data_IF_716906396955
#
_entry.id   IF_716906396955
#
_cell.length_a   1.000
_cell.length_b   1.000
_cell.length_c   1.000
_cell.angle_alpha   90.00
_cell.angle_beta   90.00
_cell.angle_gamma   90.00
#
_symmetry.space_group_name_H-M   'P 1'
#
loop_
_entity.id
_entity.type
_entity.pdbx_description
1 polymer ?
#
# COMPACT_ATOMS: atom_id res chain seq x y z
N UNK A 1 17.95 -10.22 -68.77
CA UNK A 1 18.87 -9.24 -68.31
C UNK A 1 19.79 -9.62 -66.88
N UNK A 2 20.92 -9.19 -67.39
CA UNK A 2 22.07 -9.32 -66.44
C UNK A 2 22.04 -10.27 -64.80
N UNK A 3 22.60 -11.59 -64.68
CA UNK A 3 24.13 -11.77 -64.29
C UNK A 3 24.51 -10.44 -63.39
N UNK A 4 25.57 -11.52 -62.43
CA UNK A 4 26.13 -12.62 -61.87
C UNK A 4 26.42 -12.83 -60.19
N UNK A 5 26.47 -13.69 -59.47
CA UNK A 5 27.34 -14.14 -58.65
C UNK A 5 28.48 -13.25 -57.74
N UNK A 6 27.88 -13.65 -56.76
CA UNK A 6 29.52 -14.62 -56.10
C UNK A 6 29.42 -14.86 -54.26
N UNK A 7 30.36 -15.83 -54.47
CA UNK A 7 30.11 -16.34 -52.79
C UNK A 7 31.37 -16.05 -52.14
N UNK A 8 31.22 -16.01 -50.91
CA UNK A 8 32.40 -16.56 -49.28
C UNK A 8 32.50 -16.09 -48.32
N UNK A 9 32.74 -16.80 -47.17
CA UNK A 9 33.09 -16.67 -46.10
C UNK A 9 34.22 -15.86 -45.79
N UNK A 10 34.68 -14.89 -44.69
CA UNK A 10 36.33 -15.29 -43.90
C UNK A 10 36.27 -14.76 -42.94
N UNK A 11 36.63 -15.47 -41.69
CA UNK A 11 36.82 -15.03 -40.37
C UNK A 11 37.95 -14.07 -40.16
N UNK A 12 37.70 -13.33 -38.80
CA UNK A 12 38.79 -13.10 -37.97
C UNK A 12 38.63 -11.95 -36.84
N UNK A 13 38.59 -12.01 -35.89
CA UNK A 13 38.56 -10.79 -34.47
C UNK A 13 37.86 -10.07 -34.36
N UNK A 14 37.58 -9.73 -33.18
CA UNK A 14 38.17 -8.81 -31.93
C UNK A 14 36.85 -9.50 -31.20
N UNK A 15 37.63 -9.91 -30.00
CA UNK A 15 36.75 -10.01 -28.34
C UNK A 15 37.41 -8.52 -28.11
N UNK A 16 36.40 -7.54 -27.80
CA UNK A 16 36.97 -7.07 -26.29
C UNK A 16 35.38 -6.72 -25.43
N UNK A 17 35.55 -6.07 -24.51
CA UNK A 17 34.53 -6.05 -23.82
C UNK A 17 34.28 -4.44 -23.66
N UNK A 18 33.16 -3.77 -23.59
CA UNK A 18 32.21 -2.97 -22.58
C UNK A 18 30.96 -2.27 -22.68
N UNK A 19 30.44 -2.89 -21.71
CA UNK A 19 29.35 -2.10 -21.25
C UNK A 19 28.76 -2.12 -19.91
N UNK A 20 29.78 -0.96 -19.21
CA UNK A 20 29.64 -0.05 -18.27
C UNK A 20 30.01 1.08 -18.47
N UNK A 21 28.98 2.29 -18.73
CA UNK A 21 28.83 3.51 -18.56
C UNK A 21 27.38 3.88 -19.45
N UNK A 22 26.52 4.24 -18.68
CA UNK A 22 25.66 5.53 -18.80
C UNK A 22 24.81 5.55 -17.60
N UNK A 23 25.64 6.26 -16.96
CA UNK A 23 25.20 7.74 -15.97
C UNK A 23 26.03 8.64 -15.88
N UNK A 24 25.16 9.69 -16.82
CA UNK A 24 25.37 11.02 -16.97
C UNK A 24 24.74 12.02 -18.15
N UNK A 25 23.24 12.20 -17.58
CA UNK A 25 23.16 13.50 -18.04
C UNK A 25 21.79 13.46 -17.91
N UNK A 26 21.05 14.44 -16.52
CA UNK A 26 20.05 15.51 -16.26
C UNK A 26 21.13 16.14 -14.78
N UNK A 27 21.64 16.91 -14.94
CA UNK A 27 21.86 18.05 -14.21
C UNK A 27 21.50 19.57 -14.83
N UNK A 28 20.59 19.83 -14.63
CA UNK A 28 20.44 21.47 -14.41
C UNK A 28 20.48 22.35 -13.30
N UNK A 29 20.91 23.15 -13.53
CA UNK A 29 21.11 23.94 -12.72
C UNK A 29 20.10 25.21 -11.93
N UNK A 30 20.28 25.09 -11.07
CA UNK A 30 19.33 26.07 -10.35
C UNK A 30 19.69 26.50 -8.80
N UNK A 31 20.73 27.16 -8.39
CA UNK A 31 20.85 27.86 -7.07
C UNK A 31 18.96 28.27 -6.58
N UNK A 32 19.60 27.69 -5.78
CA UNK A 32 17.99 27.61 -4.66
C UNK A 32 18.81 28.23 -2.85
N UNK A 33 19.00 29.01 -2.54
CA UNK A 33 19.59 29.84 -1.23
C UNK A 33 18.71 29.19 0.00
N UNK A 34 19.75 29.05 1.50
CA UNK A 34 19.08 28.23 2.18
C UNK A 34 18.25 28.92 3.37
N UNK A 35 17.10 28.73 3.44
CA UNK A 35 15.97 29.23 4.53
C UNK A 35 16.12 27.73 5.13
N UNK A 36 16.25 28.06 6.60
CA UNK A 36 16.02 26.47 7.74
C UNK A 36 14.88 27.24 8.48
N UNK A 37 13.55 26.92 8.31
CA UNK A 37 12.26 27.08 8.94
C UNK A 37 12.21 25.68 10.16
N UNK A 38 12.80 26.23 11.16
CA UNK A 38 12.63 24.77 12.22
C UNK A 38 11.34 25.42 12.48
N UNK A 39 9.75 24.84 12.32
CA UNK A 39 8.52 25.18 13.07
C UNK A 39 8.28 23.88 13.92
N UNK A 40 8.71 24.12 15.60
CA UNK A 40 7.94 23.55 16.52
C UNK A 40 6.56 23.18 16.78
N UNK A 41 5.74 22.28 16.54
CA UNK A 41 4.52 21.85 16.91
C UNK A 41 4.40 21.00 18.33
N UNK A 42 3.74 21.89 19.45
CA UNK A 42 3.49 21.75 20.38
C UNK A 42 2.25 20.02 20.68
N UNK A 43 2.46 19.43 21.30
CA UNK A 43 1.61 18.75 21.70
C UNK A 43 0.81 18.94 23.00
N UNK A 44 -0.45 19.70 23.36
CA UNK A 44 -1.62 19.77 23.97
C UNK A 44 -2.00 18.74 24.12
N UNK A 45 -2.21 17.46 25.05
CA UNK A 45 -3.34 16.78 25.61
C UNK A 45 -4.57 17.32 26.92
N UNK A 46 -5.25 17.23 26.20
CA UNK A 46 -6.75 17.55 27.21
C UNK A 46 -6.89 16.10 27.89
N UNK A 47 -6.79 16.01 28.85
CA UNK A 47 -7.61 15.13 29.80
C UNK A 47 -9.00 14.94 30.34
N UNK A 48 -10.13 14.81 30.08
CA UNK A 48 -11.12 15.56 30.47
C UNK A 48 -11.30 14.50 32.02
N UNK A 49 -12.33 15.45 32.49
CA UNK A 49 -12.25 14.61 34.67
C UNK A 49 -14.03 14.58 34.45
N UNK A 50 -14.17 13.53 34.35
CA UNK A 50 -15.80 13.19 34.78
C UNK A 50 -15.81 12.70 36.32
N UNK A 51 -16.40 13.92 37.14
CA UNK A 51 -16.49 13.53 38.44
C UNK A 51 -17.70 12.18 38.52
N UNK A 52 -17.72 11.36 39.47
CA UNK A 52 -19.03 10.81 39.77
C UNK A 52 -18.56 10.23 41.03
N UNK A 53 -19.68 11.39 41.68
CA UNK A 53 -19.96 10.84 43.15
C UNK A 53 -20.98 9.86 43.55
N UNK A 54 -20.06 8.91 44.40
CA UNK A 54 -21.73 7.90 45.05
C UNK A 54 -20.96 8.33 46.30
N UNK A 55 -22.01 8.67 47.06
CA UNK A 55 -22.42 8.42 48.59
C UNK A 55 -22.90 7.61 49.13
N UNK A 56 -22.20 6.47 49.53
CA UNK A 56 -22.65 5.68 50.59
C UNK A 56 -22.45 5.89 52.54
N UNK A 57 -23.28 5.91 52.94
CA UNK A 57 -23.61 6.45 54.36
C UNK A 57 -23.22 4.58 55.27
N UNK A 58 -22.43 4.02 55.68
CA UNK A 58 -22.57 3.68 56.53
C UNK A 58 -20.96 3.17 57.35
N UNK A 59 -21.74 3.42 58.56
CA UNK A 59 -19.97 2.84 59.36
C UNK A 59 -19.92 1.52 59.66
N UNK A 60 -18.53 1.60 59.43
CA UNK A 60 -18.10 -0.09 60.17
C UNK A 60 -16.55 0.21 60.13
N UNK A 61 -15.91 -0.12 61.20
CA UNK A 61 -14.50 -0.04 61.37
C UNK A 61 -14.43 -1.59 61.15
N UNK A 62 -12.98 -1.55 60.38
CA UNK A 62 -12.28 -2.77 59.74
C UNK A 62 -10.80 -1.72 60.13
N UNK A 63 -9.77 -2.76 60.49
CA UNK A 63 -8.37 -2.60 60.94
C UNK A 63 -7.97 -2.13 59.25
N UNK A 64 -6.65 -1.41 59.90
CA UNK A 64 -5.38 -1.03 59.02
C UNK A 64 -4.33 -1.90 57.96
N UNK A 65 -4.77 -3.05 57.10
CA UNK A 65 -3.61 -3.28 56.55
C UNK A 65 -2.94 -2.52 55.61
N UNK A 66 -2.17 -2.14 55.51
CA UNK A 66 -1.06 -1.55 54.49
C UNK A 66 -0.52 -2.63 53.55
N UNK A 67 -1.51 -2.89 52.35
CA UNK A 67 -0.77 -3.37 50.85
C UNK A 67 -0.42 -2.21 50.79
N UNK A 68 1.38 -2.64 50.50
CA UNK A 68 1.97 -2.15 49.75
C UNK A 68 1.56 -2.12 48.20
N UNK A 69 1.18 -1.53 47.18
CA UNK A 69 0.61 -1.43 45.93
C UNK A 69 2.20 -1.34 45.03
N UNK A 70 3.00 -1.93 44.98
CA UNK A 70 3.94 -2.32 44.03
C UNK A 70 3.91 -1.70 42.77
N UNK A 71 4.31 -0.61 42.54
CA UNK A 71 4.04 -0.12 41.05
C UNK A 71 4.63 -1.16 39.68
N UNK A 72 3.45 -1.71 39.10
CA UNK A 72 3.48 -2.46 37.74
C UNK A 72 4.15 -1.53 37.07
N UNK A 73 5.50 -1.38 36.61
CA UNK A 73 5.67 -1.22 35.34
C UNK A 73 5.66 -1.31 34.17
N UNK A 74 4.71 -0.56 33.81
CA UNK A 74 3.86 -1.18 32.20
C UNK A 74 5.15 -1.39 31.25
N UNK A 75 5.99 -2.72 31.51
CA UNK A 75 6.52 -3.21 30.18
C UNK A 75 5.58 -3.33 28.70
N UNK A 76 6.43 -2.12 27.81
CA UNK A 76 6.31 -1.86 26.89
C UNK A 76 7.01 -3.38 26.10
N UNK A 77 5.57 -4.38 25.73
CA UNK A 77 6.04 -5.35 25.12
C UNK A 77 6.17 -4.90 23.02
N UNK A 78 7.80 -4.86 23.05
CA UNK A 78 8.44 -4.68 22.01
C UNK A 78 7.78 -5.59 20.90
N UNK A 79 7.10 -5.21 19.80
CA UNK A 79 6.81 -6.24 18.96
C UNK A 79 7.70 -6.85 18.28
N UNK A 80 7.73 -8.82 17.98
CA UNK A 80 8.78 -9.04 17.08
C UNK A 80 9.42 -8.51 15.92
N UNK A 81 9.84 -8.55 15.36
CA UNK A 81 10.63 -8.43 14.32
C UNK A 81 9.19 -8.08 13.03
N UNK A 82 9.58 -7.33 11.66
CA UNK A 82 8.47 -7.48 11.14
C UNK A 82 7.87 -8.80 10.43
N UNK A 83 8.99 -9.55 9.98
CA UNK A 83 8.71 -10.62 9.32
C UNK A 83 7.98 -12.00 10.18
N UNK A 84 7.74 -11.89 11.87
CA UNK A 84 7.34 -12.80 12.64
C UNK A 84 5.78 -11.82 12.44
N UNK A 85 5.84 -10.58 12.36
CA UNK A 85 4.28 -9.68 13.14
C UNK A 85 3.86 -9.89 11.66
N UNK A 86 4.11 -9.65 10.27
CA UNK A 86 3.61 -9.30 8.85
C UNK A 86 2.21 -10.10 8.73
N UNK A 87 0.76 -9.16 8.29
CA UNK A 87 0.02 -10.29 7.39
C UNK A 87 -0.98 -10.39 9.20
N UNK A 88 -0.56 -10.17 10.19
CA UNK A 88 -1.78 -10.48 11.36
C UNK A 88 -2.43 -9.12 11.36
N UNK A 89 -3.68 -10.09 12.20
CA UNK A 89 -4.70 -9.01 12.53
C UNK A 89 -4.77 -9.12 13.80
N UNK A 90 -4.62 -8.31 14.82
CA UNK A 90 -4.62 -8.42 16.22
C UNK A 90 -5.88 -8.26 17.13
N UNK A 91 -6.95 -6.95 16.17
CA UNK A 91 -8.26 -7.15 16.71
C UNK A 91 -8.64 -7.76 16.54
N UNK A 92 -10.12 -8.26 17.66
CA UNK A 92 -10.75 -9.44 17.34
C UNK A 92 -12.13 -9.20 16.52
N UNK A 93 -11.87 -10.26 15.48
CA UNK A 93 -13.02 -9.65 13.80
C UNK A 93 -14.67 -10.24 14.59
N UNK A 94 -15.47 -9.40 14.04
CA UNK A 94 -16.61 -9.18 13.89
C UNK A 94 -16.68 -9.86 12.53
N UNK A 95 -17.76 -11.08 12.09
CA UNK A 95 -17.78 -11.55 10.41
C UNK A 95 -19.22 -10.29 10.17
N UNK A 96 -18.58 -9.63 9.45
CA UNK A 96 -19.70 -9.20 7.92
C UNK A 96 -19.85 -9.88 6.46
N UNK A 97 -20.45 -9.78 5.69
CA UNK A 97 -20.38 -10.31 4.46
C UNK A 97 -21.37 -9.40 3.51
N UNK A 98 -20.93 -8.87 2.44
CA UNK A 98 -21.15 -7.90 1.48
C UNK A 98 -20.21 -6.67 1.64
N UNK A 99 -19.95 -5.53 0.39
CA UNK A 99 -19.32 -4.50 0.71
C UNK A 99 -19.71 -3.42 2.20
N UNK A 100 -18.43 -3.22 2.72
CA UNK A 100 -19.14 -2.40 4.25
C UNK A 100 -18.32 -1.98 4.40
N UNK A 101 -18.48 -1.15 5.56
CA UNK A 101 -17.69 -0.57 6.68
C UNK A 101 -16.26 -1.37 7.18
N UNK A 102 -15.50 -1.31 7.47
CA UNK A 102 -14.47 -2.06 8.09
C UNK A 102 -14.41 -1.82 10.08
N UNK A 103 -13.60 -2.80 10.28
CA UNK A 103 -13.86 -2.28 11.68
C UNK A 103 -12.55 -1.47 11.96
N UNK A 104 -12.06 -0.91 13.13
CA UNK A 104 -11.15 -0.24 13.72
C UNK A 104 -9.88 -1.16 13.46
N UNK A 105 -8.51 -0.99 13.00
CA UNK A 105 -7.40 -2.16 13.23
C UNK A 105 -7.70 -3.63 12.53
N UNK A 106 -8.75 -3.35 11.57
CA UNK A 106 -9.06 -4.99 11.00
C UNK A 106 -8.02 -5.03 9.81
N UNK A 107 -7.20 -3.85 9.17
CA UNK A 107 -7.07 -4.16 7.93
C UNK A 107 -5.64 -2.71 8.21
N UNK A 108 -4.59 -3.65 9.23
CA UNK A 108 -3.53 -2.36 10.11
C UNK A 108 -2.55 -2.44 9.20
N UNK A 109 -2.28 -3.33 7.48
CA UNK A 109 -1.67 -2.51 6.64
C UNK A 109 -1.84 -1.44 5.90
N UNK A 110 -3.47 -0.81 5.90
CA UNK A 110 -3.64 -0.14 5.18
C UNK A 110 -3.25 1.06 5.36
N UNK A 111 -2.96 2.19 4.18
CA UNK A 111 -2.76 3.31 4.03
C UNK A 111 -3.55 4.47 3.27
N UNK A 112 -3.53 5.31 3.67
CA UNK A 112 -4.50 6.28 2.79
C UNK A 112 -2.99 7.31 2.09
N UNK A 113 -2.84 7.09 1.32
CA UNK A 113 -1.51 8.08 0.15
C UNK A 113 -2.87 9.26 -0.19
N UNK A 114 -2.11 10.49 1.12
CA UNK A 114 -2.44 11.40 0.42
C UNK A 114 -1.60 12.69 -0.62
N UNK A 115 -2.26 12.96 -1.32
CA UNK A 115 -1.67 13.90 -2.60
C UNK A 115 -2.19 15.82 -2.12
N UNK A 116 -1.16 16.41 -2.05
CA UNK A 116 -1.56 18.20 -1.96
C UNK A 116 -2.31 18.49 -2.98
N UNK A 117 -3.46 19.17 -3.06
CA UNK A 117 -3.99 19.88 -3.90
C UNK A 117 -4.08 20.93 -4.36
N UNK A 118 -3.49 22.01 -3.43
CA UNK A 118 -3.42 23.42 -3.00
C UNK A 118 -2.89 23.58 -1.62
N UNK A 119 -2.25 24.92 -1.46
CA UNK A 119 -1.81 25.30 -0.51
C UNK A 119 -1.46 25.36 0.85
N UNK A 120 -2.52 24.46 1.09
CA UNK A 120 -2.99 24.25 2.91
C UNK A 120 -3.65 23.15 2.83
N UNK A 121 -3.87 22.08 1.92
CA UNK A 121 -4.82 20.72 2.01
C UNK A 121 -4.37 19.63 1.14
N UNK A 122 -4.44 18.25 2.22
CA UNK A 122 -3.68 17.29 1.75
C UNK A 122 -5.22 16.09 1.34
N UNK A 123 -5.50 15.66 1.05
CA UNK A 123 -6.49 14.64 0.51
C UNK A 123 -6.37 13.09 -0.16
N UNK A 124 -6.86 12.48 -0.04
CA UNK A 124 -6.35 11.02 0.00
C UNK A 124 -6.57 11.17 -1.87
N UNK A 125 -6.41 10.35 -2.38
CA UNK A 125 -6.09 10.05 -3.81
C UNK A 125 -5.75 8.73 -3.88
N UNK A 126 -4.88 7.99 -3.49
CA UNK A 126 -4.50 6.39 -3.45
C UNK A 126 -5.08 6.05 -2.61
N UNK A 127 -4.96 4.47 -2.32
CA UNK A 127 -4.04 3.28 -1.63
C UNK A 127 -2.56 3.18 -1.30
N UNK A 128 -2.32 2.12 -0.33
CA UNK A 128 -1.23 2.09 -0.31
C UNK A 128 -1.11 1.02 0.44
N UNK A 129 0.35 -0.22 0.89
CA UNK A 129 0.51 -1.01 2.10
C UNK A 129 1.38 -0.61 2.43
N UNK A 130 1.30 -0.66 4.09
CA UNK A 130 2.96 -0.79 4.85
C UNK A 130 3.37 -2.37 4.22
N UNK A 131 4.67 -2.19 3.92
CA UNK A 131 5.69 -3.65 3.93
C UNK A 131 6.88 -3.43 5.24
N UNK A 132 6.90 -2.93 5.85
CA UNK A 132 7.87 -2.58 7.32
C UNK A 132 7.80 -0.95 7.61
N UNK A 133 8.49 -0.86 8.76
CA UNK A 133 8.44 0.07 9.48
C UNK A 133 9.00 1.40 8.41
N UNK A 134 9.66 1.32 7.43
CA UNK A 134 9.68 2.29 6.60
C UNK A 134 9.37 2.56 5.12
N UNK A 135 8.86 1.40 5.01
CA UNK A 135 8.62 1.21 3.47
C UNK A 135 6.94 1.03 3.36
N UNK A 136 6.48 1.43 1.73
CA UNK A 136 5.57 1.50 1.37
C UNK A 136 5.40 1.16 0.09
N UNK A 137 4.16 0.05 -0.12
CA UNK A 137 4.08 -0.18 -1.77
C UNK A 137 2.68 0.55 -2.15
N UNK A 138 2.61 0.86 -3.11
CA UNK A 138 1.17 1.46 -4.08
C UNK A 138 1.68 1.29 -5.47
N UNK A 139 1.34 1.57 -6.35
CA UNK A 139 1.21 1.89 -7.61
C UNK A 139 1.90 3.04 -8.29
N UNK A 140 2.81 3.12 -9.44
CA UNK A 140 3.60 3.76 -9.59
C UNK A 140 2.67 5.19 -10.52
N UNK A 141 1.42 4.89 -11.25
CA UNK A 141 0.73 5.88 -11.30
C UNK A 141 0.05 6.74 -10.38
N UNK A 142 0.16 6.30 -9.08
CA UNK A 142 -0.29 7.38 -8.23
C UNK A 142 1.16 8.27 -7.48
N UNK A 143 2.04 8.23 -8.12
CA UNK A 143 2.87 8.85 -7.38
C UNK A 143 4.16 9.25 -8.78
N UNK A 144 3.79 8.79 -9.66
CA UNK A 144 4.72 9.26 -10.74
C UNK A 144 4.91 10.64 -11.48
N UNK A 145 5.29 11.51 -11.48
CA UNK A 145 5.47 12.81 -11.87
C UNK A 145 4.92 13.79 -10.11
N UNK A 146 4.98 13.16 -9.16
CA UNK A 146 4.90 13.90 -8.15
C UNK A 146 6.27 14.48 -7.53
N UNK A 147 5.67 15.78 -7.19
CA UNK A 147 6.74 16.02 -6.04
C UNK A 147 6.47 14.98 -5.09
N UNK A 148 7.77 14.74 -4.25
CA UNK A 148 7.92 13.85 -2.98
C UNK A 148 7.09 14.56 -2.07
N UNK A 149 7.56 16.03 -1.92
CA UNK A 149 6.84 17.04 -0.91
C UNK A 149 5.34 17.23 -0.81
N UNK A 150 4.48 16.85 -1.71
CA UNK A 150 3.60 17.06 -1.43
C UNK A 150 2.61 15.65 -1.67
N UNK A 151 3.35 14.16 -1.07
CA UNK A 151 2.69 13.26 -0.05
C UNK A 151 2.71 13.21 0.96
N UNK A 152 1.56 12.36 1.29
CA UNK A 152 1.64 12.46 2.67
C UNK A 152 1.26 10.96 3.11
N UNK A 153 1.47 10.56 4.16
CA UNK A 153 1.09 8.79 4.55
C UNK A 153 0.33 9.12 5.35
N UNK A 154 -1.00 8.83 5.93
CA UNK A 154 -1.51 8.47 6.60
C UNK A 154 -1.55 6.92 7.10
N UNK A 155 -1.45 6.72 8.32
CA UNK A 155 -1.92 4.77 9.07
C UNK A 155 -2.21 4.38 10.10
N UNK A 156 -3.03 3.17 10.13
CA UNK A 156 -3.50 3.07 11.30
C UNK A 156 -5.32 3.48 10.84
N UNK A 157 -5.41 4.53 10.10
CA UNK A 157 -6.71 4.89 10.42
C UNK A 157 -7.75 4.17 9.73
N UNK A 158 -9.57 4.97 10.32
CA UNK A 158 -10.24 3.91 9.95
C UNK A 158 -11.04 4.99 9.07
N UNK A 159 -11.26 6.29 10.11
CA UNK A 159 -11.93 7.54 9.24
C UNK A 159 -11.25 8.53 9.54
N UNK A 160 -11.11 9.17 8.07
CA UNK A 160 -10.29 10.10 7.54
C UNK A 160 -10.58 11.43 7.93
N UNK A 161 -11.94 11.35 8.78
CA UNK A 161 -12.26 12.97 8.67
C UNK A 161 -12.33 12.68 10.17
N UNK A 162 -11.49 11.96 11.27
CA UNK A 162 -11.64 12.31 12.75
C UNK A 162 -10.06 11.35 12.95
N UNK A 163 -9.09 12.36 12.02
CA UNK A 163 -7.77 11.76 12.30
C UNK A 163 -7.06 11.72 13.57
N UNK A 164 -6.61 10.19 14.06
CA UNK A 164 -5.99 9.90 15.07
C UNK A 164 -4.56 8.72 15.03
N UNK A 165 -4.42 8.67 13.79
CA UNK A 165 -3.15 7.57 13.11
C UNK A 165 -1.89 8.48 12.80
N UNK A 166 -0.68 8.19 13.05
CA UNK A 166 0.60 9.08 12.22
C UNK A 166 0.25 9.41 11.30
N UNK A 167 1.08 10.63 11.10
CA UNK A 167 1.19 10.80 9.82
C UNK A 167 2.98 10.87 9.63
N UNK A 168 3.09 10.45 8.03
CA UNK A 168 4.85 10.25 7.71
C UNK A 168 4.89 11.40 6.32
N UNK A 169 6.27 11.83 6.48
CA UNK A 169 6.37 12.46 4.83
C UNK A 169 7.09 11.21 4.27
N UNK A 170 7.04 11.99 2.93
CA UNK A 170 8.29 11.36 1.99
C UNK A 170 9.52 11.49 1.95
N UNK A 171 10.45 10.17 2.23
CA UNK A 171 11.65 10.53 1.91
C UNK A 171 11.94 10.09 0.83
N UNK A 172 11.68 9.14 0.08
CA UNK A 172 12.23 8.70 -1.53
C UNK A 172 11.01 7.65 -2.05
N UNK A 173 10.64 8.10 -3.03
CA UNK A 173 10.14 7.02 -4.11
C UNK A 173 10.59 6.45 -5.03
N UNK A 174 10.34 5.13 -5.47
CA UNK A 174 11.59 4.41 -6.42
C UNK A 174 10.15 4.07 -6.88
N UNK A 175 9.66 4.21 -8.19
CA UNK A 175 8.72 3.63 -9.07
C UNK A 175 9.80 2.71 -10.05
N UNK A 176 9.19 1.46 -10.35
CA UNK A 176 9.50 0.74 -11.33
C UNK A 176 9.95 0.84 -12.62
N UNK A 177 11.05 0.60 -12.92
CA UNK A 177 11.94 1.34 -14.24
C UNK A 177 11.31 1.37 -15.33
N UNK A 178 10.35 -0.06 -15.40
CA UNK A 178 9.80 -0.30 -16.68
C UNK A 178 8.29 0.26 -16.22
N UNK A 179 7.94 0.94 -15.76
CA UNK A 179 6.46 1.47 -15.77
C UNK A 179 6.71 2.29 -16.88
N UNK A 180 5.12 1.76 -17.39
CA UNK A 180 4.77 2.42 -18.79
C UNK A 180 3.39 3.10 -18.51
N UNK A 181 3.18 4.27 -18.37
CA UNK A 181 1.81 5.21 -17.91
C UNK A 181 1.52 5.01 -19.21
N UNK A 182 1.11 4.57 -20.67
CA UNK A 182 0.49 4.26 -21.53
C UNK A 182 -0.47 2.79 -21.33
N UNK A 183 0.64 1.84 -20.94
CA UNK A 183 0.06 0.39 -20.41
C UNK A 183 -0.61 0.00 -19.50
N UNK A 184 -0.18 0.78 -17.98
CA UNK A 184 -0.09 0.37 -16.72
C UNK A 184 0.98 -0.59 -16.51
N UNK A 185 1.53 -1.36 -17.59
CA UNK A 185 2.67 -2.04 -17.08
C UNK A 185 3.79 -1.92 -16.45
N UNK A 186 4.15 -2.91 -15.46
CA UNK A 186 5.07 -2.62 -14.28
C UNK A 186 4.70 -1.33 -13.20
N UNK A 187 3.08 -1.20 -13.01
CA UNK A 187 2.23 -0.03 -12.31
C UNK A 187 2.70 -0.35 -10.76
N UNK A 188 4.05 -0.08 -10.36
CA UNK A 188 4.19 -0.75 -8.92
C UNK A 188 5.47 0.59 -8.55
N UNK A 189 5.16 1.08 -7.68
CA UNK A 189 6.29 1.91 -6.43
C UNK A 189 6.57 1.53 -5.14
N UNK A 190 7.55 2.11 -4.27
CA UNK A 190 7.75 1.85 -3.07
C UNK A 190 8.24 3.61 -2.63
N UNK A 191 7.68 3.78 -1.47
CA UNK A 191 7.88 5.27 -1.06
C UNK A 191 8.64 4.60 0.33
N UNK A 192 9.63 5.22 0.55
CA UNK A 192 10.67 4.86 2.12
C UNK A 192 9.79 6.07 2.76
N UNK A 193 9.67 5.89 4.11
CA UNK A 193 9.19 6.95 5.10
C UNK A 193 10.47 7.96 5.52
N UNK A 194 9.89 9.41 5.89
CA UNK A 194 10.95 9.86 6.62
C UNK A 194 11.52 9.82 7.91
N UNK A 195 10.47 9.09 8.87
CA UNK A 195 10.55 8.22 9.74
C UNK A 195 10.00 6.76 9.90
N UNK A 196 10.26 6.25 10.82
CA UNK A 196 9.83 4.75 10.88
C UNK A 196 8.65 5.00 11.81
N UNK A 197 7.69 4.10 11.54
CA UNK A 197 6.44 3.78 12.20
C UNK A 197 6.65 3.08 13.22
N UNK A 198 5.92 3.22 14.42
CA UNK A 198 5.75 2.36 15.52
C UNK A 198 4.91 1.22 15.42
N UNK A 199 5.26 0.23 15.09
CA UNK A 199 3.94 -1.43 14.79
C UNK A 199 3.34 -1.22 16.61
N UNK A 200 1.74 -1.25 15.87
CA UNK A 200 1.08 -2.01 17.15
C UNK A 200 -0.48 -2.33 16.53
N UNK A 201 -1.35 -2.54 17.16
CA UNK A 201 -2.51 -3.40 16.93
C UNK A 201 -3.09 -2.61 15.64
N UNK A 202 -2.95 -1.48 15.60
CA UNK A 202 -3.86 -1.21 13.97
C UNK A 202 -2.74 -0.77 13.08
N UNK A 203 -1.41 -0.61 13.06
CA UNK A 203 -0.26 -0.55 12.17
C UNK A 203 0.66 -1.61 12.22
N UNK A 204 0.04 -2.92 11.19
CA UNK A 204 1.04 -4.07 10.65
C UNK A 204 1.35 -3.91 9.90
N UNK A 205 2.51 -4.44 9.24
CA UNK A 205 2.91 -4.34 7.41
C UNK A 205 2.10 -5.72 7.26
N UNK A 206 1.94 -6.11 5.96
CA UNK A 206 1.35 -6.92 5.10
C UNK A 206 2.26 -8.35 4.62
N UNK A 207 2.19 -9.29 4.84
CA UNK A 207 3.48 -10.10 3.95
C UNK A 207 3.56 -9.51 2.40
N UNK A 208 4.68 -10.23 1.80
CA UNK A 208 4.69 -10.52 0.82
C UNK A 208 4.61 -12.05 0.23
N UNK A 209 4.29 -12.50 -1.17
CA UNK A 209 4.27 -13.79 -0.96
C UNK A 209 5.20 -14.62 -1.17
N UNK A 210 5.15 -15.64 0.06
CA UNK A 210 6.41 -16.38 -0.48
C UNK A 210 7.15 -16.97 -1.50
N UNK A 211 6.08 -17.19 -2.31
CA UNK A 211 5.95 -18.05 -3.66
C UNK A 211 5.12 -17.77 -5.10
N UNK A 212 5.07 -18.16 -5.90
CA UNK A 212 4.36 -17.96 -6.83
C UNK A 212 3.04 -18.73 -6.93
N UNK A 213 2.50 -18.67 -5.57
CA UNK A 213 1.15 -19.56 -5.53
C UNK A 213 -0.07 -19.02 -6.78
N UNK A 214 -0.80 -20.28 -7.12
CA UNK A 214 -1.85 -19.98 -7.84
C UNK A 214 -2.84 -19.52 -6.81
N UNK A 215 -3.63 -18.64 -7.18
CA UNK A 215 -4.18 -17.94 -5.96
C UNK A 215 -6.52 -18.02 -7.16
N UNK A 216 -5.93 -18.71 -8.29
CA UNK A 216 -7.69 -18.61 -8.96
C UNK A 216 -8.68 -19.74 -8.27
N UNK A 217 -9.78 -18.51 -7.94
CA UNK A 217 -10.45 -19.13 -6.79
C UNK A 217 -10.56 -18.57 -5.83
N UNK A 218 -9.64 -18.37 -4.86
CA UNK A 218 -9.52 -17.80 -3.76
C UNK A 218 -10.02 -16.51 -3.39
N UNK A 219 -10.53 -16.59 -2.17
CA UNK A 219 -11.34 -15.01 -1.68
C UNK A 219 -9.90 -14.30 -1.74
N UNK A 220 -9.87 -13.33 -2.05
CA UNK A 220 -9.33 -12.21 -2.26
C UNK A 220 -10.18 -11.09 -1.26
N UNK A 221 -9.47 -9.81 -0.92
CA UNK A 221 -9.88 -8.95 0.05
C UNK A 221 -9.37 -7.47 -0.65
N UNK A 222 -10.39 -6.22 -0.84
CA UNK A 222 -9.49 -5.03 -1.27
C UNK A 222 -10.44 -4.06 -0.25
N UNK A 223 -9.68 -3.41 -0.06
CA UNK A 223 -10.11 -2.50 1.12
C UNK A 223 -9.26 -1.12 1.02
N UNK A 224 -9.84 0.60 0.50
CA UNK A 224 -9.90 1.31 0.46
C UNK A 224 -11.01 2.81 0.84
N UNK A 225 -10.61 3.97 0.32
CA UNK A 225 -11.11 5.14 0.77
C UNK A 225 -12.06 5.63 -0.28
N UNK A 226 -12.01 4.92 -1.59
CA UNK A 226 -12.47 4.97 -2.78
C UNK A 226 -13.93 5.58 -2.43
N UNK A 227 -14.35 5.88 -4.09
CA UNK A 227 -15.33 5.89 -4.02
C UNK A 227 -16.60 4.35 -4.37
N UNK A 228 -17.77 5.11 -3.71
CA UNK A 228 -18.47 4.05 -3.19
C UNK A 228 -19.22 3.40 -4.15
N UNK A 229 -19.63 4.42 -5.81
CA UNK A 229 -19.91 3.43 -6.80
C UNK A 229 -18.84 4.64 -7.85
N UNK A 230 -19.28 4.05 -9.24
CA UNK A 230 -18.41 5.26 -10.30
C UNK A 230 -18.68 6.68 -10.44
N UNK A 231 -18.20 7.55 -10.35
CA UNK A 231 -17.87 8.94 -9.93
C UNK A 231 -19.16 9.47 -8.78
N UNK A 232 -19.35 8.18 -7.66
CA UNK A 232 -19.72 8.96 -6.65
C UNK A 232 -18.95 9.50 -5.68
N UNK A 233 -19.75 9.41 -4.15
CA UNK A 233 -18.95 9.99 -2.96
C UNK A 233 -17.86 9.10 -3.19
N UNK A 234 -16.62 10.13 -2.16
CA UNK A 234 -15.50 9.42 -1.58
C UNK A 234 -15.90 8.94 -0.21
N UNK A 235 -15.38 7.47 0.13
CA UNK A 235 -15.81 7.24 1.74
C UNK A 235 -14.94 7.74 2.67
N UNK A 236 -15.65 8.13 3.57
CA UNK A 236 -14.98 8.58 4.64
C UNK A 236 -14.07 7.65 5.53
N UNK A 237 -15.18 6.32 5.93
CA UNK A 237 -14.81 4.97 7.04
C UNK A 237 -14.23 4.41 5.62
N UNK A 238 -12.88 3.33 5.95
CA UNK A 238 -12.81 2.37 5.14
C UNK A 238 -13.75 1.44 4.80
N UNK A 239 -13.44 1.00 3.77
CA UNK A 239 -14.53 -0.13 3.06
C UNK A 239 -13.34 -1.04 3.02
N UNK A 240 -14.55 -2.16 2.97
CA UNK A 240 -13.42 -3.96 2.68
C UNK A 240 -14.73 -4.80 1.56
N UNK A 241 -14.13 -5.69 0.56
CA UNK A 241 -14.74 -5.66 0.08
C UNK A 241 -13.69 -7.32 -0.25
N UNK A 242 -14.75 -8.26 -0.83
CA UNK A 242 -14.12 -9.43 -0.83
C UNK A 242 -14.83 -10.31 -1.94
N UNK A 243 -13.76 -10.69 -3.17
CA UNK A 243 -13.90 -10.98 -4.24
C UNK A 243 -13.13 -12.49 -4.41
N UNK A 244 -13.28 -12.71 -5.27
CA UNK A 244 -12.94 -14.03 -5.84
C UNK A 244 -11.36 -13.49 -6.87
N UNK A 245 -9.93 -13.92 -6.96
CA UNK A 245 -9.25 -14.36 -7.76
C UNK A 245 -9.71 -14.80 -9.23
N UNK A 246 -9.54 -14.28 -10.57
CA UNK A 246 -9.53 -15.07 -11.39
C UNK A 246 -8.61 -15.22 -12.64
N UNK A 247 -8.46 -16.63 -13.43
CA UNK A 247 -7.90 -16.32 -14.72
C UNK A 247 -7.58 -15.42 -15.28
N UNK A 248 -6.20 -15.33 -15.59
CA UNK A 248 -5.94 -13.71 -16.62
C UNK A 248 -6.96 -14.31 -18.09
N UNK A 249 -7.19 -15.39 -18.54
CA UNK A 249 -7.75 -15.69 -19.67
C UNK A 249 -9.13 -15.43 -19.69
N UNK A 250 -9.96 -15.56 -18.43
CA UNK A 250 -11.31 -15.59 -18.07
C UNK A 250 -11.18 -13.76 -17.80
N UNK A 251 -10.26 -12.95 -16.97
CA UNK A 251 -10.89 -11.96 -17.43
C UNK A 251 -10.62 -10.69 -18.68
N UNK A 252 -9.66 -11.61 -19.69
CA UNK A 252 -9.61 -11.32 -20.85
C UNK A 252 -10.95 -11.56 -21.59
N UNK A 253 -11.90 -12.89 -21.10
CA UNK A 253 -12.73 -12.68 -21.79
C UNK A 253 -14.37 -12.60 -21.36
N UNK A 254 -14.01 -11.97 -20.19
CA UNK A 254 -14.88 -11.14 -19.29
C UNK A 254 -14.72 -9.81 -20.13
N UNK A 255 -13.82 -8.85 -20.02
CA UNK A 255 -13.18 -7.75 -20.82
C UNK A 255 -13.82 -7.72 -22.08
N UNK A 256 -13.93 -9.13 -23.61
CA UNK A 256 -14.50 -9.27 -24.33
C UNK A 256 -15.82 -9.14 -24.62
N UNK A 257 -16.51 -9.64 -23.45
CA UNK A 257 -17.94 -9.83 -23.12
C UNK A 257 -18.73 -8.19 -22.91
N UNK A 258 -18.10 -7.66 -22.24
CA UNK A 258 -18.23 -5.77 -22.33
C UNK A 258 -17.71 -5.32 -23.19
N UNK A 259 -17.39 -5.74 -24.17
CA UNK A 259 -16.72 -4.38 -25.73
C UNK A 259 -15.57 -4.26 -25.92
N UNK A 260 -14.44 -4.74 -24.83
CA UNK A 260 -13.10 -4.05 -24.45
C UNK A 260 -12.30 -5.01 -25.10
N UNK A 261 -10.86 -5.07 -25.44
CA UNK A 261 -10.61 -5.64 -25.83
C UNK A 261 -9.13 -5.33 -25.40
N UNK A 262 -8.44 -6.28 -24.06
CA UNK A 262 -7.51 -6.64 -23.33
C UNK A 262 -6.38 -7.39 -22.86
N UNK A 263 -5.40 -7.13 -23.11
CA UNK A 263 -4.04 -8.58 -22.74
C UNK A 263 -4.02 -8.35 -21.33
N UNK A 264 -4.41 -9.33 -20.44
CA UNK A 264 -3.68 -9.46 -19.34
C UNK A 264 -2.35 -10.12 -19.17
N UNK A 265 -1.30 -9.42 -19.26
CA UNK A 265 0.16 -10.55 -19.22
C UNK A 265 0.02 -10.94 -17.57
N UNK A 266 1.26 -11.67 -17.86
CA UNK A 266 1.42 -12.28 -16.24
C UNK A 266 1.61 -11.77 -15.30
N UNK A 267 2.23 -10.11 -15.23
CA UNK A 267 2.40 -8.83 -14.62
C UNK A 267 1.39 -8.93 -14.02
N UNK A 268 0.20 -8.93 -14.25
CA UNK A 268 -1.68 -8.66 -13.64
C UNK A 268 -2.08 -9.96 -13.69
N UNK A 269 -2.43 -9.95 -12.42
CA UNK A 269 -3.87 -10.57 -11.87
C UNK A 269 -5.14 -10.02 -11.67
N UNK A 270 -5.66 -10.17 -12.00
CA UNK A 270 -7.63 -10.16 -11.60
C UNK A 270 -8.19 -11.20 -10.25
N UNK A 271 -9.00 -9.67 -10.35
CA UNK A 271 -9.84 -10.34 -8.98
C UNK A 271 -11.51 -9.35 -9.60
N UNK A 272 -12.80 -10.44 -9.33
CA UNK A 272 -14.07 -9.49 -9.73
C UNK A 272 -15.06 -11.25 -9.71
N UNK A 273 -15.95 -10.67 -9.84
CA UNK A 273 -17.36 -10.98 -10.49
C UNK A 273 -17.59 -10.71 -11.78
N UNK A 274 -18.37 -12.12 -12.65
CA UNK A 274 -18.75 -11.68 -13.59
C UNK A 274 -20.24 -11.04 -13.32
N UNK A 275 -21.17 -11.13 -12.54
CA UNK A 275 -22.14 -10.45 -12.59
C UNK A 275 -22.10 -9.07 -11.88
N UNK A 276 -20.31 -8.26 -11.43
CA UNK A 276 -20.17 -7.48 -10.78
C UNK A 276 -20.63 -6.79 -9.40
N UNK A 277 -20.54 -5.66 -8.61
CA UNK A 277 -21.63 -5.23 -7.98
C UNK A 277 -20.33 -5.11 -6.92
N UNK A 278 -19.29 -5.71 -7.07
CA UNK A 278 -18.04 -5.65 -5.86
C UNK A 278 -16.63 -5.19 -7.09
N UNK A 279 -16.40 -4.41 -6.60
CA UNK A 279 -15.02 -4.27 -7.30
C UNK A 279 -14.06 -2.57 -6.49
N UNK A 280 -12.86 -2.88 -6.07
CA UNK A 280 -11.96 -1.46 -6.20
C UNK A 280 -12.43 -0.31 -6.96
N UNK A 281 -12.79 0.73 -6.15
CA UNK A 281 -12.95 1.76 -7.10
C UNK A 281 -12.26 3.27 -7.26
N UNK A 282 -12.51 4.22 -7.66
CA UNK A 282 -11.75 5.09 -8.13
C UNK A 282 -11.35 6.28 -6.33
N UNK A 283 -9.95 5.90 -6.34
CA UNK A 283 -9.20 6.25 -5.22
C UNK A 283 -8.44 4.66 -4.04
N UNK A 284 -9.29 3.67 -4.71
CA UNK A 284 -8.34 2.55 -4.45
C UNK A 284 -6.85 1.98 -5.06
N UNK A 285 -6.56 2.85 -5.41
CA UNK A 285 -5.51 2.85 -6.92
C UNK A 285 -4.72 2.99 -5.39
N UNK A 286 -3.30 2.06 -5.48
CA UNK A 286 -2.37 1.62 -5.31
C UNK A 286 -2.62 0.92 -4.03
N UNK A 287 -3.91 0.53 -3.68
CA UNK A 287 -4.11 -0.46 -2.19
C UNK A 287 -4.17 -1.70 -2.52
N UNK A 288 -4.54 -2.13 -1.63
CA UNK A 288 -4.20 -3.78 -1.21
C UNK A 288 -4.83 -4.78 -2.32
N UNK A 289 -4.85 -5.75 -3.00
CA UNK A 289 -5.71 -6.87 -2.79
C UNK A 289 -4.58 -7.92 -2.15
N UNK A 290 -5.63 -8.61 -0.95
CA UNK A 290 -4.87 -9.55 0.26
C UNK A 290 -5.94 -10.74 -0.08
N UNK A 291 -4.64 -12.07 0.01
CA UNK A 291 -5.08 -12.88 0.70
C UNK A 291 -4.86 -14.07 1.28
N UNK A 292 -5.67 -14.48 2.30
CA UNK A 292 -5.84 -15.05 3.44
C UNK A 292 -4.44 -16.63 3.46
N UNK A 293 -3.42 -16.52 4.16
CA UNK A 293 -2.73 -17.92 4.41
C UNK A 293 -3.51 -19.23 5.25
N UNK A 294 -3.22 -20.24 5.01
CA UNK A 294 -3.66 -21.31 5.79
C UNK A 294 -3.37 -20.81 7.82
N UNK A 295 -1.98 -20.33 7.50
CA UNK A 295 -2.04 -19.91 8.95
C UNK A 295 -2.71 -18.76 9.64
N UNK A 296 -3.91 -18.36 9.11
CA UNK A 296 -4.57 -16.76 9.09
C UNK A 296 -3.64 -15.74 8.41
N UNK A 297 -2.68 -15.65 8.17
CA UNK A 297 -1.81 -14.37 8.25
C UNK A 297 -2.19 -14.16 6.37
N UNK A 298 -2.15 -12.84 6.47
CA UNK A 298 -2.20 -12.14 4.85
C UNK A 298 -1.17 -11.96 4.38
N UNK A 299 -1.45 -11.92 2.77
CA UNK A 299 -0.10 -11.64 1.77
C UNK A 299 -0.57 -10.84 0.82
N UNK A 300 -0.01 -9.50 0.74
CA UNK A 300 -0.18 -8.68 -0.91
C UNK A 300 -0.39 -9.59 -2.18
N UNK A 301 -1.20 -10.10 -2.68
CA UNK A 301 -1.37 -11.01 -3.62
C UNK A 301 -1.16 -9.77 -4.78
N UNK A 302 -1.79 -8.39 -4.45
CA UNK A 302 -1.60 -7.78 -5.61
C UNK A 302 -1.70 -6.05 -5.30
N UNK A 303 -1.49 -5.08 -6.23
CA UNK A 303 -1.92 -3.68 -5.79
C UNK A 303 -2.58 -3.25 -7.20
N UNK A 304 -3.71 -2.92 -6.58
CA UNK A 304 -4.82 -2.16 -7.29
C UNK A 304 -4.55 -0.69 -8.82
N UNK A 305 -4.33 -1.31 -9.81
CA UNK A 305 -3.79 -0.73 -10.82
C UNK A 305 -4.76 -0.13 -11.85
N UNK A 306 -5.82 -0.65 -12.68
CA UNK A 306 -6.47 -0.07 -13.44
C UNK A 306 -7.76 -1.30 -13.30
N UNK A 307 -9.02 -0.94 -14.22
CA UNK A 307 -10.01 -1.61 -14.26
C UNK A 307 -11.10 -0.78 -15.15
N UNK A 308 -12.32 -1.13 -15.03
CA UNK A 308 -13.69 -0.64 -16.16
C UNK A 308 -14.00 0.25 -15.00
N UNK A 309 -15.28 -0.21 -15.40
CA UNK A 309 -16.66 1.18 -14.62
C UNK A 309 -16.69 -0.17 -13.22
N UNK A 310 -16.74 0.95 -11.91
CA UNK A 310 -16.40 0.74 -10.82
C UNK A 310 -17.74 -0.80 -10.62
N UNK A 311 -17.44 -2.24 -10.30
CA UNK A 311 -18.71 -3.21 -9.91
C UNK A 311 -19.55 -2.93 -11.05
N UNK A 312 -19.23 -2.60 -12.24
CA UNK A 312 -19.81 -3.61 -13.92
C UNK A 312 -20.04 -4.62 -13.90
N UNK A 313 -20.93 -5.66 -14.63
CA UNK A 313 -20.67 -6.46 -15.02
C UNK A 313 -19.53 -7.09 -15.90
N UNK A 314 -19.02 -8.27 -15.82
CA UNK A 314 -17.59 -8.25 -16.46
C UNK A 314 -16.74 -7.79 -17.01
N UNK A 315 -16.34 -6.42 -15.92
CA UNK A 315 -14.82 -5.82 -15.60
C UNK A 315 -14.30 -6.20 -14.48
N UNK A 316 -13.67 -6.80 -14.41
CA UNK A 316 -13.46 -7.27 -13.01
C UNK A 316 -11.94 -6.07 -12.64
N UNK A 317 -11.89 -6.03 -11.65
CA UNK A 317 -10.00 -4.99 -10.85
C UNK A 317 -9.28 -5.63 -11.40
N UNK A 318 -8.07 -5.39 -12.13
CA UNK A 318 -7.18 -5.36 -12.73
C UNK A 318 -5.63 -4.77 -11.80
N UNK A 319 -4.84 -5.96 -10.82
CA UNK A 319 -3.70 -5.51 -10.19
C UNK A 319 -2.62 -6.31 -10.59
N UNK A 320 -1.49 -5.13 -10.02
CA UNK A 320 -0.02 -5.96 -10.16
C UNK A 320 0.19 -6.92 -9.56
N UNK A 321 0.41 -8.03 -9.93
CA UNK A 321 0.58 -9.31 -9.58
C UNK A 321 2.10 -9.46 -8.82
N UNK A 322 2.24 -9.17 -7.32
CA UNK A 322 3.12 -8.54 -6.39
C UNK A 322 4.18 -9.75 -6.38
N UNK A 323 3.71 -11.34 -6.67
CA UNK A 323 4.49 -12.40 -7.11
C UNK A 323 5.76 -12.24 -7.73
N UNK A 324 5.32 -11.82 -9.09
CA UNK A 324 6.52 -11.15 -9.84
C UNK A 324 7.59 -10.01 -9.51
N UNK A 325 7.55 -9.63 -8.76
CA UNK A 325 7.87 -8.37 -8.17
C UNK A 325 8.67 -8.41 -7.31
N UNK A 326 8.57 -9.43 -6.33
CA UNK A 326 9.39 -9.65 -5.14
C UNK A 326 10.79 -9.39 -5.04
N UNK A 327 11.41 -10.04 -6.14
CA UNK A 327 12.68 -9.51 -5.82
C UNK A 327 13.29 -8.44 -6.22
N UNK A 328 12.72 -7.62 -7.39
CA UNK A 328 12.39 -6.25 -6.94
C UNK A 328 12.47 -5.21 -5.60
N UNK A 329 11.38 -5.84 -5.35
CA UNK A 329 10.61 -5.32 -4.17
C UNK A 329 11.64 -5.32 -2.78
N UNK A 330 12.62 -6.77 -2.86
CA UNK A 330 13.56 -6.73 -1.33
C UNK A 330 14.75 -6.06 -2.37
N UNK A 331 15.02 -6.19 -3.53
CA UNK A 331 15.90 -4.78 -4.15
C UNK A 331 16.31 -3.52 -3.27
N UNK A 332 15.27 -3.17 -3.53
CA UNK A 332 15.04 -1.83 -3.15
C UNK A 332 14.95 -1.56 -2.09
N UNK A 333 14.16 -2.37 -0.96
CA UNK A 333 14.21 -2.41 0.64
C UNK A 333 15.70 -2.38 1.05
N UNK A 334 16.32 -3.08 0.43
CA UNK A 334 17.70 -4.16 1.23
C UNK A 334 18.62 -3.08 0.71
N UNK A 335 18.45 -2.12 -0.62
CA UNK A 335 19.74 -1.34 -1.26
C UNK A 335 19.53 -0.34 -0.04
N UNK A 336 20.74 0.20 0.58
CA UNK A 336 21.19 1.18 0.96
C UNK A 336 21.37 2.31 0.16
N UNK A 337 20.19 3.10 0.14
CA UNK A 337 20.07 4.82 -0.62
C UNK A 337 21.34 5.69 0.02
N UNK A 338 22.60 5.40 -0.51
CA UNK A 338 23.74 5.66 -0.18
C UNK A 338 23.57 7.46 -0.74
N UNK A 339 22.73 8.24 -0.42
CA UNK A 339 23.04 9.82 -0.63
C UNK A 339 24.63 10.08 -0.45
N UNK A 340 24.57 10.17 -1.77
CA UNK A 340 25.99 11.14 -2.17
C UNK A 340 25.37 12.76 -1.84
N UNK A 341 26.07 13.19 -0.64
CA UNK A 341 26.29 14.16 -0.46
C UNK A 341 27.26 14.57 -1.14
N UNK A 342 26.77 15.99 -1.72
CA UNK A 342 27.85 17.09 -2.48
C UNK A 342 27.87 18.26 -2.00
#
# INVERSE_FOLDING_TARGET
MFLTKHTSSFLEHILDMDHIKWISHVLGDYDAEDETDDYYFDEEYYYDRDETTIDDKNGDRYGSTTLSIESTTKREVSLPPHEEVCGRRLVPLHRIIGGSNATFGRWPWQISLHRRKDNSNYTHHCGASLLNENWVITAAHCVNEVPKSELLIRIGELDLTIFKGPKRLVQTVVSHPSFDRSTLEYDLALIRLHKPVTLQANVIPICLPDSNEDLIGRTAYVTGWGGLHEAGPMATTLQEVQIPVIDNEICEEMYRTAGYVHDIPKIFTCAGLRDGGRDACQGDSGGPLVVQRPDKRFFLAGVASWGGVCGAPNQPGVYTRISEFREWIEHVMNTRLRYSVK
#
